data_IF_582742027148
#
_entry.id   IF_582742027148
#
_cell.length_a   1.000
_cell.length_b   1.000
_cell.length_c   1.000
_cell.angle_alpha   90.00
_cell.angle_beta   90.00
_cell.angle_gamma   90.00
#
_symmetry.space_group_name_H-M   'P 1'
#
loop_
_entity.id
_entity.type
_entity.pdbx_description
1 polymer ?
#
# COMPACT_ATOMS: atom_id res chain seq x y z
N UNK A 1 -19.26 -81.35 42.53
CA UNK A 1 -20.01 -82.33 43.07
C UNK A 1 -21.70 -81.68 42.66
N UNK A 2 -22.64 -82.32 42.05
CA UNK A 2 -23.93 -81.82 41.15
C UNK A 2 -23.97 -80.58 40.27
N UNK A 3 -24.52 -80.41 39.46
CA UNK A 3 -25.68 -81.14 38.78
C UNK A 3 -26.46 -80.11 37.58
N UNK A 4 -25.93 -80.66 36.49
CA UNK A 4 -27.05 -80.71 35.33
C UNK A 4 -28.39 -79.80 34.76
N UNK A 5 -28.26 -79.40 33.87
CA UNK A 5 -30.18 -79.10 33.07
C UNK A 5 -30.86 -77.97 33.19
N UNK A 6 -30.50 -77.10 32.56
CA UNK A 6 -31.68 -77.01 31.68
C UNK A 6 -33.15 -76.46 31.35
N UNK A 7 -33.32 -75.12 30.98
CA UNK A 7 -34.62 -75.33 30.23
C UNK A 7 -34.74 -74.35 29.29
N UNK A 8 -35.27 -74.33 28.19
CA UNK A 8 -35.79 -73.88 27.05
C UNK A 8 -37.23 -73.67 26.96
N UNK A 9 -37.97 -73.38 25.54
CA UNK A 9 -38.40 -72.36 25.16
C UNK A 9 -39.89 -72.63 25.13
N UNK A 10 -40.93 -71.39 25.03
CA UNK A 10 -42.37 -71.14 24.38
C UNK A 10 -42.75 -69.81 24.02
N UNK A 11 -42.33 -69.30 22.37
CA UNK A 11 -43.28 -69.47 21.46
C UNK A 11 -44.33 -69.28 21.05
N UNK A 12 -44.92 -67.53 20.33
CA UNK A 12 -45.89 -67.52 20.11
C UNK A 12 -45.66 -66.10 18.90
N UNK A 13 -45.20 -66.58 17.48
CA UNK A 13 -45.51 -67.07 16.69
C UNK A 13 -46.60 -65.39 15.46
N UNK A 14 -46.12 -64.70 15.24
CA UNK A 14 -46.65 -64.53 13.80
C UNK A 14 -48.03 -63.15 14.15
N UNK A 15 -48.16 -62.40 12.81
CA UNK A 15 -48.15 -62.09 11.41
C UNK A 15 -47.74 -60.59 11.23
N UNK A 16 -46.70 -60.43 9.95
CA UNK A 16 -46.62 -59.16 9.36
C UNK A 16 -48.13 -58.54 8.99
N UNK A 17 -47.77 -57.02 9.30
CA UNK A 17 -48.03 -56.24 7.74
C UNK A 17 -47.57 -55.09 7.34
N UNK A 18 -46.97 -55.01 5.62
CA UNK A 18 -46.78 -53.61 5.47
C UNK A 18 -47.94 -52.81 5.20
N UNK A 19 -47.08 -51.38 5.51
CA UNK A 19 -48.72 -50.46 4.51
C UNK A 19 -47.51 -49.02 4.62
N UNK A 20 -47.60 -48.57 3.73
CA UNK A 20 -46.80 -47.67 2.99
C UNK A 20 -47.29 -45.88 3.42
N UNK A 21 -45.83 -45.16 3.47
CA UNK A 21 -46.12 -43.66 3.10
C UNK A 21 -46.59 -42.52 4.19
N UNK A 22 -46.00 -41.50 4.00
CA UNK A 22 -46.41 -40.27 4.46
C UNK A 22 -45.05 -39.25 5.10
N UNK A 23 -45.02 -38.84 4.46
CA UNK A 23 -44.40 -36.94 4.88
C UNK A 23 -44.33 -36.46 6.08
N UNK A 24 -43.05 -35.79 7.02
CA UNK A 24 -43.56 -34.64 6.91
C UNK A 24 -43.26 -34.25 8.27
N UNK A 25 -42.08 -32.76 8.44
CA UNK A 25 -42.01 -31.95 9.46
C UNK A 25 -41.41 -32.38 10.85
N UNK A 26 -39.77 -32.65 10.76
CA UNK A 26 -38.83 -32.39 11.36
C UNK A 26 -38.58 -31.04 11.81
N UNK A 27 -38.61 -30.41 13.34
CA UNK A 27 -38.68 -29.06 13.79
C UNK A 27 -37.28 -28.75 13.57
N UNK A 28 -36.98 -27.55 12.90
CA UNK A 28 -35.53 -27.33 12.56
C UNK A 28 -34.87 -26.82 14.04
N UNK A 29 -33.66 -27.75 14.43
CA UNK A 29 -32.89 -27.03 15.00
C UNK A 29 -32.33 -25.61 15.14
N UNK A 30 -32.31 -24.60 15.47
CA UNK A 30 -31.41 -23.44 15.23
C UNK A 30 -29.77 -24.01 15.34
N UNK A 31 -29.33 -23.91 13.83
CA UNK A 31 -27.49 -23.84 14.22
C UNK A 31 -27.08 -22.21 14.84
N UNK A 32 -27.33 -22.32 15.97
CA UNK A 32 -26.55 -20.97 16.57
C UNK A 32 -25.02 -21.17 16.01
N UNK A 33 -24.34 -21.17 14.85
CA UNK A 33 -22.89 -21.33 14.43
C UNK A 33 -22.85 -19.86 14.44
N UNK A 34 -21.77 -19.68 15.31
CA UNK A 34 -20.49 -17.71 14.86
C UNK A 34 -20.48 -18.47 13.67
N UNK A 35 -20.57 -17.29 13.08
CA UNK A 35 -19.50 -17.26 11.59
C UNK A 35 -18.39 -17.70 11.65
N UNK A 36 -18.40 -18.68 10.66
CA UNK A 36 -16.94 -19.46 10.75
C UNK A 36 -16.45 -18.46 9.51
N UNK A 37 -14.81 -18.08 10.15
CA UNK A 37 -14.07 -17.03 9.57
C UNK A 37 -14.37 -17.83 8.46
N UNK A 38 -14.18 -17.45 7.24
CA UNK A 38 -14.22 -17.95 5.95
C UNK A 38 -12.69 -18.03 5.32
N UNK A 39 -12.00 -18.89 5.59
CA UNK A 39 -10.65 -19.36 4.95
C UNK A 39 -11.19 -19.15 3.71
N UNK A 40 -9.42 -18.43 3.30
CA UNK A 40 -9.37 -18.39 1.99
C UNK A 40 -9.33 -19.82 1.63
N UNK A 41 -10.05 -20.17 0.49
CA UNK A 41 -9.67 -21.65 0.05
C UNK A 41 -9.32 -21.46 -1.31
N UNK A 42 -8.45 -22.20 -2.05
CA UNK A 42 -7.54 -22.49 -3.66
C UNK A 42 -8.41 -22.21 -4.64
N UNK A 43 -9.83 -22.65 -4.63
CA UNK A 43 -10.50 -22.22 -5.74
C UNK A 43 -10.77 -20.73 -5.61
N UNK A 44 -10.82 -20.24 -4.53
CA UNK A 44 -11.05 -18.90 -4.21
C UNK A 44 -10.26 -17.82 -4.43
N UNK A 45 -8.96 -18.54 -3.95
CA UNK A 45 -7.69 -17.73 -4.80
C UNK A 45 -7.18 -17.68 -6.39
N UNK A 46 -7.89 -19.19 -6.90
CA UNK A 46 -7.96 -19.17 -8.52
C UNK A 46 -9.23 -18.28 -9.18
N UNK A 47 -10.12 -18.02 -8.70
CA UNK A 47 -11.24 -17.12 -8.78
C UNK A 47 -10.84 -15.78 -9.01
N UNK A 48 -9.67 -15.20 -8.37
CA UNK A 48 -9.27 -13.84 -8.00
C UNK A 48 -8.18 -13.57 -8.90
N UNK A 49 -7.56 -14.68 -9.82
CA UNK A 49 -6.71 -14.63 -10.71
C UNK A 49 -7.60 -14.33 -12.08
N UNK A 50 -9.01 -14.26 -12.14
CA UNK A 50 -9.65 -13.71 -13.19
C UNK A 50 -10.22 -12.36 -13.33
N UNK A 51 -10.03 -12.07 -12.04
CA UNK A 51 -10.42 -10.45 -11.67
C UNK A 51 -9.47 -9.38 -11.69
N UNK A 52 -9.94 -8.06 -12.26
CA UNK A 52 -8.69 -7.07 -12.49
C UNK A 52 -7.93 -7.14 -10.87
N UNK A 53 -7.20 -6.23 -11.49
CA UNK A 53 -6.00 -6.59 -10.02
C UNK A 53 -6.39 -5.08 -8.88
N UNK A 54 -7.29 -4.51 -9.58
CA UNK A 54 -7.77 -3.73 -8.25
C UNK A 54 -8.92 -4.20 -7.61
N UNK A 55 -9.64 -5.15 -8.08
CA UNK A 55 -10.72 -5.71 -7.17
C UNK A 55 -9.56 -7.22 -6.43
N UNK A 56 -8.59 -7.28 -6.50
CA UNK A 56 -8.02 -8.37 -6.42
C UNK A 56 -7.31 -7.58 -5.04
N UNK A 57 -7.10 -6.81 -5.16
CA UNK A 57 -5.86 -5.86 -4.07
C UNK A 57 -7.22 -5.32 -3.07
N UNK A 58 -8.34 -4.97 -3.15
CA UNK A 58 -9.57 -4.78 -2.05
C UNK A 58 -10.17 -6.18 -1.82
N UNK A 59 -10.36 -6.81 -2.01
CA UNK A 59 -10.99 -8.52 -1.28
C UNK A 59 -10.12 -9.45 -1.05
N UNK A 60 -8.29 -9.13 -1.04
CA UNK A 60 -7.47 -9.31 0.04
C UNK A 60 -7.03 -8.39 0.76
N UNK A 61 -7.31 -7.69 0.69
CA UNK A 61 -7.15 -6.32 2.26
C UNK A 61 -8.40 -6.21 3.15
N UNK A 62 -9.35 -6.60 2.70
CA UNK A 62 -10.56 -6.90 3.14
C UNK A 62 -10.55 -8.36 4.26
N UNK A 63 -10.52 -9.39 3.66
CA UNK A 63 -10.60 -10.91 3.83
C UNK A 63 -9.19 -10.66 5.13
N UNK A 64 -9.76 -11.15 6.30
CA UNK A 64 -9.04 -11.63 7.63
C UNK A 64 -8.43 -13.08 7.18
N UNK A 65 -9.37 -13.70 5.59
CA UNK A 65 -8.65 -15.49 5.23
C UNK A 65 -7.67 -14.85 4.75
N UNK A 66 -6.78 -13.65 4.03
CA UNK A 66 -5.44 -13.71 4.18
C UNK A 66 -4.37 -13.89 5.16
N UNK A 67 -4.74 -13.49 6.03
CA UNK A 67 -3.68 -12.96 7.46
C UNK A 67 -3.70 -14.24 7.70
N UNK A 68 -4.85 -15.00 8.05
CA UNK A 68 -4.91 -16.43 8.65
C UNK A 68 -4.47 -17.58 7.85
N UNK A 69 -4.10 -16.96 6.06
CA UNK A 69 -3.44 -18.15 4.97
C UNK A 69 -2.53 -18.10 5.50
N UNK A 70 -1.48 -16.32 5.63
CA UNK A 70 -0.30 -16.46 5.69
C UNK A 70 0.91 -16.87 6.89
N UNK A 71 -0.54 -16.81 8.04
CA UNK A 71 0.07 -16.85 8.79
C UNK A 71 0.17 -18.58 9.50
N UNK A 72 -0.37 -19.54 8.62
CA UNK A 72 -0.74 -21.07 8.71
C UNK A 72 0.52 -21.68 8.91
N UNK A 73 0.13 -22.63 9.91
CA UNK A 73 1.76 -23.54 10.70
C UNK A 73 1.72 -24.58 9.16
N UNK A 74 1.11 -24.87 8.27
CA UNK A 74 1.34 -25.81 6.68
C UNK A 74 0.65 -25.44 5.76
N UNK A 75 1.81 -25.44 4.55
CA UNK A 75 1.21 -25.10 3.47
C UNK A 75 1.68 -25.62 1.96
N UNK A 76 0.84 -26.08 1.58
CA UNK A 76 0.99 -26.91 0.34
C UNK A 76 1.83 -26.30 -0.43
N UNK A 77 2.84 -26.86 -1.91
CA UNK A 77 3.27 -26.27 -2.63
C UNK A 77 2.80 -25.48 -3.87
N UNK A 78 1.43 -26.29 -3.79
CA UNK A 78 0.93 -25.45 -4.76
C UNK A 78 -0.30 -24.29 -4.99
N UNK A 79 -0.24 -23.91 -3.63
CA UNK A 79 -0.71 -22.83 -2.85
C UNK A 79 0.08 -21.41 -3.21
N UNK A 80 1.56 -22.27 -2.52
CA UNK A 80 2.34 -21.30 -2.45
C UNK A 80 2.85 -20.66 -3.30
N UNK A 81 2.43 -21.38 -4.77
CA UNK A 81 2.45 -20.30 -6.22
C UNK A 81 1.19 -19.70 -6.30
N UNK A 82 0.10 -20.07 -5.88
CA UNK A 82 -0.75 -19.15 -6.17
C UNK A 82 -0.94 -18.23 -5.25
N UNK A 83 -0.69 -18.07 -4.08
CA UNK A 83 -0.21 -17.10 -3.41
C UNK A 83 0.47 -16.15 -3.85
N UNK A 84 1.81 -16.72 -3.89
CA UNK A 84 3.11 -15.74 -5.23
C UNK A 84 1.98 -14.66 -6.20
N UNK A 85 1.33 -15.60 -7.25
CA UNK A 85 0.73 -15.43 -8.27
C UNK A 85 -0.25 -14.20 -8.18
N UNK A 86 -1.30 -14.56 -6.85
CA UNK A 86 -2.28 -13.64 -6.76
C UNK A 86 -1.58 -12.39 -6.27
N UNK A 87 -0.53 -12.39 -5.56
CA UNK A 87 -0.02 -10.64 -4.72
C UNK A 87 0.61 -10.25 -5.18
N UNK A 88 1.58 -11.03 -6.55
CA UNK A 88 2.20 -10.21 -7.62
C UNK A 88 1.37 -9.16 -8.66
N UNK A 89 -0.11 -10.02 -8.85
CA UNK A 89 -1.40 -9.24 -9.53
C UNK A 89 -1.77 -8.21 -8.82
N UNK A 90 -1.91 -8.56 -7.23
CA UNK A 90 -2.25 -7.64 -6.12
C UNK A 90 -1.78 -6.20 -6.53
N UNK A 91 -0.29 -6.10 -6.50
CA UNK A 91 0.82 -5.15 -6.95
C UNK A 91 0.66 -4.42 -7.79
N UNK A 92 -0.11 -5.21 -8.90
CA UNK A 92 -0.10 -4.15 -9.94
C UNK A 92 -1.21 -3.22 -9.82
N UNK A 93 -2.30 -3.29 -8.85
CA UNK A 93 -3.16 -2.35 -8.81
C UNK A 93 -2.92 -1.28 -8.47
N UNK A 94 -3.04 0.09 -9.29
CA UNK A 94 -2.86 1.30 -9.77
C UNK A 94 -3.68 2.39 -8.46
N UNK A 95 -4.94 1.73 -8.50
CA UNK A 95 -6.15 2.45 -7.79
C UNK A 95 -5.89 2.89 -6.64
N UNK A 96 -5.44 2.03 -5.50
CA UNK A 96 -4.83 2.39 -4.19
C UNK A 96 -3.51 2.01 -3.57
N UNK A 97 -2.59 2.81 -3.61
CA UNK A 97 -1.14 3.14 -3.20
C UNK A 97 -1.70 2.51 -1.66
N UNK A 98 -2.37 2.67 -1.05
CA UNK A 98 -2.66 2.71 0.32
C UNK A 98 -3.09 0.71 0.78
N UNK A 99 -3.85 0.53 -0.12
CA UNK A 99 -4.10 -0.86 -0.27
C UNK A 99 -3.08 -1.73 0.04
N UNK A 100 -2.62 -1.64 -1.27
CA UNK A 100 -1.38 -2.16 -2.16
C UNK A 100 -0.28 -2.07 -0.90
N UNK A 101 -0.39 -1.19 -0.22
CA UNK A 101 0.92 -0.72 0.86
C UNK A 101 0.46 -1.48 2.33
N UNK A 102 -0.22 -1.68 2.46
CA UNK A 102 -1.08 -2.66 3.77
C UNK A 102 -0.94 -4.11 3.23
N UNK A 103 -1.24 -4.28 2.13
CA UNK A 103 -1.10 -6.23 1.49
C UNK A 103 0.10 -6.08 1.81
N UNK A 104 0.93 -5.46 1.25
CA UNK A 104 2.80 -5.53 1.54
C UNK A 104 3.30 -6.06 2.98
N UNK A 105 2.44 -5.16 3.44
CA UNK A 105 3.31 -5.22 4.51
C UNK A 105 2.86 -6.27 5.48
N UNK A 106 1.78 -6.75 5.84
CA UNK A 106 1.13 -8.17 5.93
C UNK A 106 2.02 -9.23 5.72
N UNK A 107 2.03 -9.36 3.88
CA UNK A 107 3.22 -10.12 3.56
C UNK A 107 4.32 -10.21 3.99
N UNK A 108 4.74 -8.97 4.26
CA UNK A 108 6.29 -9.23 4.72
C UNK A 108 6.33 -9.45 6.52
N UNK A 109 5.24 -9.09 6.86
CA UNK A 109 5.90 -9.63 8.20
C UNK A 109 4.88 -11.11 8.47
N UNK A 110 4.40 -11.79 7.33
CA UNK A 110 3.73 -13.04 7.77
C UNK A 110 5.17 -14.48 7.85
N UNK A 111 4.69 -15.12 8.47
CA UNK A 111 5.43 -16.78 8.54
C UNK A 111 5.31 -17.22 7.14
N UNK A 112 4.84 -17.15 6.30
CA UNK A 112 4.68 -17.38 4.42
C UNK A 112 6.30 -16.62 4.06
N UNK A 113 6.33 -15.51 4.28
CA UNK A 113 7.33 -14.58 3.53
C UNK A 113 9.03 -14.93 4.18
N UNK A 114 8.68 -15.41 5.47
CA UNK A 114 10.23 -15.61 6.59
C UNK A 114 10.05 -16.83 6.46
N UNK A 115 9.21 -18.07 6.20
CA UNK A 115 9.78 -19.75 6.67
C UNK A 115 9.15 -20.59 5.10
N UNK A 116 8.07 -19.93 5.15
CA UNK A 116 7.28 -21.23 4.18
C UNK A 116 7.97 -20.82 2.53
N UNK A 117 8.11 -19.58 2.41
CA UNK A 117 8.92 -19.24 0.97
C UNK A 117 10.21 -19.60 0.80
N UNK A 118 11.61 -19.16 1.45
CA UNK A 118 12.80 -20.14 1.98
C UNK A 118 12.23 -21.29 1.65
N UNK A 119 11.15 -22.38 2.69
CA UNK A 119 11.54 -23.75 2.46
C UNK A 119 11.06 -23.93 1.02
N UNK A 120 10.25 -23.50 0.77
CA UNK A 120 9.38 -23.79 -0.78
C UNK A 120 10.29 -23.93 -2.20
N UNK A 121 11.23 -22.79 -2.01
CA UNK A 121 12.52 -22.18 -2.66
C UNK A 121 13.36 -23.93 -2.44
N UNK A 122 13.84 -24.08 -1.61
CA UNK A 122 14.63 -24.88 -1.01
C UNK A 122 14.08 -26.50 -1.51
N UNK A 123 13.13 -26.43 -1.36
CA UNK A 123 12.21 -27.49 -2.02
C UNK A 123 11.91 -27.83 -3.39
N UNK A 124 12.40 -27.03 -4.23
CA UNK A 124 12.63 -27.01 -5.50
C UNK A 124 13.78 -27.95 -6.13
N UNK A 125 14.48 -27.68 -5.74
CA UNK A 125 16.34 -28.42 -5.23
C UNK A 125 16.16 -29.79 -5.30
N UNK A 126 14.88 -30.17 -4.40
CA UNK A 126 14.84 -32.13 -4.40
C UNK A 126 13.69 -32.51 -4.95
N UNK A 127 12.98 -31.49 -5.77
CA UNK A 127 11.81 -32.15 -6.64
C UNK A 127 12.53 -33.38 -7.80
N UNK A 128 11.69 -34.19 -7.82
CA UNK A 128 12.18 -35.18 -8.55
C UNK A 128 10.89 -35.26 -10.30
N UNK A 129 9.84 -34.54 -9.72
CA UNK A 129 9.13 -34.84 -10.92
C UNK A 129 8.65 -34.12 -11.89
N UNK A 130 9.13 -34.42 -13.20
CA UNK A 130 9.45 -33.90 -14.27
C UNK A 130 8.06 -32.91 -14.87
N UNK A 131 6.90 -33.30 -14.34
CA UNK A 131 5.61 -32.52 -14.86
C UNK A 131 5.73 -31.02 -13.99
N UNK A 132 5.89 -31.12 -12.44
CA UNK A 132 6.37 -29.54 -11.76
C UNK A 132 7.44 -28.85 -12.37
N UNK A 133 8.39 -29.59 -12.64
CA UNK A 133 9.59 -28.58 -13.44
C UNK A 133 9.26 -27.98 -14.29
N UNK A 134 8.43 -28.41 -15.09
CA UNK A 134 8.23 -27.05 -16.69
C UNK A 134 7.47 -25.90 -15.63
N UNK A 135 6.95 -25.80 -14.95
CA UNK A 135 5.85 -24.65 -14.36
C UNK A 135 6.71 -24.20 -13.56
N UNK A 136 8.51 -24.64 -12.88
CA UNK A 136 9.55 -23.55 -12.18
C UNK A 136 9.81 -22.12 -13.15
N UNK A 137 10.06 -22.34 -13.85
CA UNK A 137 10.41 -20.88 -14.68
C UNK A 137 9.36 -19.87 -14.32
N UNK A 138 8.48 -19.46 -14.06
CA UNK A 138 6.89 -18.87 -14.22
C UNK A 138 7.10 -18.69 -12.47
N UNK A 139 7.01 -19.83 -11.48
CA UNK A 139 7.50 -19.93 -10.41
C UNK A 139 8.38 -18.93 -9.69
N UNK A 140 9.54 -19.18 -10.26
CA UNK A 140 11.27 -18.62 -10.53
C UNK A 140 10.88 -16.71 -10.55
N UNK A 141 10.30 -16.90 -11.80
CA UNK A 141 9.62 -15.29 -11.89
C UNK A 141 8.39 -14.65 -11.47
N UNK A 142 7.36 -15.03 -10.79
CA UNK A 142 6.51 -15.12 -9.51
C UNK A 142 7.31 -14.03 -8.02
N UNK A 143 8.46 -15.15 -7.97
CA UNK A 143 8.87 -14.74 -6.47
C UNK A 143 9.69 -13.49 -6.87
N UNK A 144 10.83 -13.51 -7.69
CA UNK A 144 11.42 -12.44 -7.97
C UNK A 144 10.88 -10.89 -8.21
N UNK A 145 9.62 -10.97 -8.49
CA UNK A 145 8.45 -10.13 -9.17
C UNK A 145 8.05 -9.95 -7.36
N UNK A 146 8.06 -10.83 -6.64
CA UNK A 146 7.00 -10.17 -5.38
C UNK A 146 8.63 -9.77 -4.23
N UNK A 147 9.51 -10.35 -4.54
CA UNK A 147 10.44 -9.75 -3.93
C UNK A 147 11.13 -8.47 -4.02
N UNK A 148 10.89 -8.34 -5.68
CA UNK A 148 10.83 -6.92 -5.81
C UNK A 148 10.42 -5.70 -5.72
N UNK A 149 8.98 -6.44 -5.43
CA UNK A 149 7.70 -5.48 -4.96
C UNK A 149 7.92 -5.26 -3.11
N UNK A 150 8.49 -6.29 -2.93
CA UNK A 150 8.22 -5.71 -1.33
C UNK A 150 9.53 -5.24 -0.74
N UNK A 151 10.48 -5.50 -1.47
CA UNK A 151 11.52 -4.30 -1.41
C UNK A 151 11.54 -3.31 -1.88
N UNK A 152 10.99 -2.71 -2.47
CA UNK A 152 10.74 -1.24 -3.12
C UNK A 152 9.90 -0.62 -2.34
N UNK A 153 9.14 -1.24 -2.03
CA UNK A 153 7.62 -1.33 -0.81
C UNK A 153 8.54 -0.80 0.74
N UNK A 154 9.36 -1.66 0.95
CA UNK A 154 9.83 -1.60 2.64
C UNK A 154 11.58 -1.82 2.69
N UNK A 155 12.14 -0.86 2.25
CA UNK A 155 13.39 -0.83 1.48
C UNK A 155 14.49 -1.34 2.97
N UNK A 156 13.51 -0.85 4.12
CA UNK A 156 14.95 -0.62 5.45
C UNK A 156 14.19 -2.42 5.54
N UNK A 157 12.97 -2.31 6.21
CA UNK A 157 12.89 -3.40 6.91
C UNK A 157 12.70 -4.72 6.31
N UNK A 158 12.87 -4.92 4.12
CA UNK A 158 12.57 -6.46 3.84
C UNK A 158 14.16 -6.85 3.58
N UNK A 159 15.01 -5.73 3.84
CA UNK A 159 16.36 -6.23 3.10
C UNK A 159 16.87 -7.89 3.20
N UNK A 160 16.86 -7.98 5.18
CA UNK A 160 17.69 -9.19 5.20
C UNK A 160 16.64 -10.25 4.95
N UNK A 161 15.57 -10.00 4.63
CA UNK A 161 14.80 -11.57 4.19
C UNK A 161 14.97 -11.22 2.80
N UNK A 162 14.90 -10.33 1.92
CA UNK A 162 15.26 -10.85 0.60
C UNK A 162 16.30 -11.02 0.31
N UNK A 163 17.52 -10.24 0.63
CA UNK A 163 19.02 -10.43 0.81
C UNK A 163 18.88 -12.34 0.77
N UNK A 164 18.07 -13.04 1.87
CA UNK A 164 18.29 -14.41 2.24
C UNK A 164 17.75 -14.77 0.85
N UNK A 165 16.56 -14.49 0.46
CA UNK A 165 15.68 -15.30 -0.38
C UNK A 165 16.39 -15.50 -1.41
N UNK A 166 16.89 -14.17 -1.79
CA UNK A 166 17.87 -13.80 -3.50
C UNK A 166 19.04 -14.75 -3.72
N UNK A 167 19.80 -15.22 -2.52
CA UNK A 167 21.06 -16.40 -2.08
C UNK A 167 20.54 -17.69 -2.70
N UNK A 168 19.00 -17.59 -1.55
CA UNK A 168 18.48 -19.07 -2.04
C UNK A 168 18.22 -19.39 -3.48
N UNK A 169 17.36 -18.10 -3.93
CA UNK A 169 17.09 -18.28 -5.42
C UNK A 169 18.08 -18.62 -6.45
N UNK A 170 19.25 -17.90 -5.93
CA UNK A 170 20.33 -18.20 -7.12
C UNK A 170 20.72 -19.21 -7.12
N UNK A 171 21.00 -19.91 -5.89
CA UNK A 171 21.52 -21.58 -5.93
C UNK A 171 20.53 -22.62 -6.41
N UNK A 172 19.18 -22.53 -6.08
CA UNK A 172 17.92 -22.79 -6.67
C UNK A 172 17.78 -22.74 -8.35
N UNK A 173 18.22 -21.46 -9.34
CA UNK A 173 17.91 -21.33 -9.89
C UNK A 173 19.46 -22.31 -10.98
N UNK A 174 20.40 -21.99 -10.94
CA UNK A 174 21.45 -23.05 -10.77
C UNK A 174 21.64 -24.06 -10.69
N UNK A 175 20.33 -25.02 -9.90
CA UNK A 175 20.48 -26.29 -9.56
C UNK A 175 19.86 -26.97 -10.56
N UNK A 176 18.20 -26.07 -10.96
CA UNK A 176 17.47 -26.25 -11.49
C UNK A 176 18.03 -26.20 -13.42
N UNK A 177 18.62 -25.45 -13.56
CA UNK A 177 19.62 -25.37 -14.92
C UNK A 177 20.24 -26.30 -15.06
N UNK A 178 21.14 -26.79 -14.39
CA UNK A 178 21.96 -28.17 -14.09
C UNK A 178 21.17 -29.59 -14.27
N UNK A 179 19.96 -29.23 -13.91
CA UNK A 179 19.09 -30.55 -13.80
C UNK A 179 18.37 -30.74 -15.51
N UNK A 180 19.03 -29.78 -15.71
CA UNK A 180 17.64 -29.53 -17.68
C UNK A 180 16.71 -28.64 -17.44
N UNK A 181 16.15 -27.58 -16.49
CA UNK A 181 14.94 -27.26 -16.45
C UNK A 181 15.75 -25.45 -17.40
N UNK A 182 14.40 -25.53 -18.61
CA UNK A 182 14.65 -24.47 -19.49
C UNK A 182 14.72 -23.59 -18.45
N UNK A 183 15.56 -22.28 -18.05
CA UNK A 183 14.86 -21.22 -17.34
C UNK A 183 15.95 -19.60 -18.35
N UNK A 184 14.78 -18.98 -18.58
CA UNK A 184 15.23 -17.59 -19.59
C UNK A 184 16.11 -16.73 -18.86
N UNK A 185 17.38 -16.50 -19.98
CA UNK A 185 17.81 -15.25 -19.43
C UNK A 185 17.71 -14.32 -18.71
N UNK A 186 16.44 -13.90 -19.15
CA UNK A 186 16.34 -12.46 -18.21
C UNK A 186 15.62 -12.80 -16.97
N UNK A 187 15.43 -14.11 -16.56
CA UNK A 187 15.36 -14.30 -14.89
C UNK A 187 16.97 -14.32 -14.29
N UNK A 188 18.13 -14.28 -15.15
CA UNK A 188 19.52 -13.91 -14.70
C UNK A 188 19.66 -12.63 -14.18
N UNK A 189 19.26 -11.79 -15.14
CA UNK A 189 18.74 -10.20 -15.23
C UNK A 189 18.15 -9.79 -13.98
N UNK A 190 17.11 -10.61 -14.08
CA UNK A 190 16.04 -9.88 -12.81
C UNK A 190 16.68 -10.12 -11.42
N UNK A 191 17.06 -11.18 -11.35
CA UNK A 191 18.15 -11.27 -10.05
C UNK A 191 18.98 -10.55 -10.01
N UNK A 192 19.93 -10.48 -10.81
CA UNK A 192 21.07 -9.16 -10.16
C UNK A 192 20.87 -8.10 -10.40
N UNK A 193 19.83 -7.66 -10.92
CA UNK A 193 18.84 -6.21 -10.75
C UNK A 193 18.81 -6.18 -9.01
N UNK A 194 17.63 -7.14 -8.57
CA UNK A 194 17.37 -7.35 -7.35
C UNK A 194 18.83 -7.24 -6.32
N UNK A 195 19.75 -7.90 -6.53
CA UNK A 195 20.41 -8.02 -5.92
C UNK A 195 21.29 -6.70 -5.64
N UNK A 196 21.65 -6.41 -6.96
CA UNK A 196 21.90 -4.80 -6.47
C UNK A 196 21.62 -3.72 -6.20
N UNK A 197 20.18 -4.32 -5.98
CA UNK A 197 19.43 -2.93 -5.09
C UNK A 197 19.25 -3.07 -3.85
N UNK A 198 19.34 -4.80 -3.81
CA UNK A 198 20.08 -5.09 -1.74
C UNK A 198 21.03 -4.81 -1.56
N UNK A 199 22.12 -4.80 -2.10
CA UNK A 199 23.46 -4.13 -1.74
C UNK A 199 24.00 -2.72 -1.14
N UNK A 200 22.83 -1.66 -2.76
CA UNK A 200 23.14 -0.69 -2.85
C UNK A 200 22.28 -0.05 -1.39
N UNK A 201 21.35 -0.92 -0.86
CA UNK A 201 20.25 -0.58 0.26
C UNK A 201 20.98 -1.05 1.18
N UNK A 202 21.84 -1.63 1.32
CA UNK A 202 22.71 -2.20 2.27
C UNK A 202 23.77 -1.82 2.60
N UNK A 203 24.60 -0.95 1.70
CA UNK A 203 25.48 0.05 1.99
C UNK A 203 24.88 1.34 2.47
N UNK A 204 23.83 1.88 1.98
CA UNK A 204 23.44 3.10 2.62
C UNK A 204 22.75 2.77 4.18
N UNK A 205 22.55 1.72 4.40
CA UNK A 205 22.10 0.99 6.03
C UNK A 205 23.27 1.29 6.51
N UNK A 206 24.10 0.99 6.69
CA UNK A 206 26.16 1.08 7.08
C UNK A 206 26.22 2.31 7.56
N UNK A 207 26.02 3.01 6.37
CA UNK A 207 26.17 4.84 6.53
C UNK A 207 25.22 5.79 7.43
N UNK A 208 24.29 4.72 7.58
CA UNK A 208 22.87 5.54 8.67
C UNK A 208 22.37 6.53 7.63
N UNK A 209 21.97 6.65 6.47
CA UNK A 209 21.29 7.19 5.86
C UNK A 209 20.25 6.65 5.18
N UNK A 210 19.81 4.74 5.55
CA UNK A 210 18.76 4.46 5.13
C UNK A 210 18.02 4.20 6.67
N UNK A 211 16.89 5.03 7.04
CA UNK A 211 16.47 5.01 8.51
C UNK A 211 14.92 4.55 8.79
N UNK A 212 14.11 4.38 7.75
CA UNK A 212 13.37 3.91 7.62
C UNK A 212 12.44 3.76 5.89
N UNK A 213 11.52 2.42 6.28
CA UNK A 213 10.59 1.98 4.80
C UNK A 213 10.27 3.24 4.25
N UNK A 214 10.31 4.40 4.53
CA UNK A 214 9.64 5.57 4.05
C UNK A 214 10.70 5.76 2.89
N UNK A 215 11.87 5.75 2.76
CA UNK A 215 12.95 5.52 1.91
C UNK A 215 12.30 5.04 0.71
N UNK A 216 11.59 5.99 -0.21
CA UNK A 216 11.69 5.48 -1.46
C UNK A 216 13.16 5.56 -2.54
N UNK A 217 13.04 4.33 -2.92
CA UNK A 217 14.22 4.17 -3.62
C UNK A 217 14.54 5.31 -4.75
N UNK A 218 13.86 6.04 -5.18
CA UNK A 218 13.75 7.20 -6.17
C UNK A 218 14.60 8.42 -5.11
N UNK A 219 14.59 8.65 -3.77
CA UNK A 219 14.70 9.83 -2.78
C UNK A 219 16.03 10.02 -2.25
N UNK A 220 16.99 8.84 -2.89
CA UNK A 220 18.60 9.60 -2.49
C UNK A 220 18.99 10.58 -3.72
N UNK A 221 18.84 12.11 -3.12
CA UNK A 221 19.52 12.81 -3.87
C UNK A 221 20.49 13.20 -3.44
N UNK A 222 21.93 12.91 -3.84
CA UNK A 222 23.18 13.33 -3.28
C UNK A 222 23.32 14.60 -3.17
N UNK A 223 22.38 15.52 -3.75
CA UNK A 223 22.64 17.43 -3.80
C UNK A 223 21.58 18.19 -3.00
N UNK A 224 20.86 17.33 -2.48
CA UNK A 224 20.18 17.97 -1.29
C UNK A 224 21.00 17.91 -0.18
N UNK A 225 21.28 18.99 0.73
CA UNK A 225 21.76 19.27 1.86
C UNK A 225 20.85 18.21 2.82
N UNK A 226 21.87 17.59 3.72
CA UNK A 226 21.23 16.85 4.51
C UNK A 226 19.88 16.78 5.57
N UNK A 227 18.52 16.51 5.68
CA UNK A 227 17.48 16.97 6.56
C UNK A 227 16.00 17.40 5.57
N UNK A 228 16.79 17.71 4.17
CA UNK A 228 15.73 17.80 3.23
C UNK A 228 14.72 17.06 2.90
N UNK A 229 13.13 17.09 3.22
CA UNK A 229 12.10 16.21 3.21
C UNK A 229 11.86 16.01 1.47
N UNK A 230 10.87 15.07 1.19
CA UNK A 230 10.98 14.52 0.00
C UNK A 230 9.10 15.56 -0.56
N UNK A 231 9.49 15.95 -1.68
CA UNK A 231 8.75 16.91 -2.45
C UNK A 231 7.14 16.23 -2.40
N UNK A 232 7.04 14.87 -2.53
CA UNK A 232 5.69 14.13 -2.09
C UNK A 232 5.32 14.12 -0.93
N UNK A 233 6.00 14.65 -0.19
CA UNK A 233 5.51 14.67 1.50
C UNK A 233 5.46 16.22 2.13
N UNK A 234 5.83 16.71 1.26
CA UNK A 234 5.83 18.42 1.53
C UNK A 234 4.71 18.85 1.61
N UNK A 235 4.26 19.69 2.29
CA UNK A 235 2.25 20.01 2.18
C UNK A 235 2.75 20.83 1.13
N UNK A 236 0.84 21.14 0.49
CA UNK A 236 0.90 22.09 -0.33
C UNK A 236 0.19 23.03 -0.30
N UNK A 237 -0.12 23.35 1.29
CA UNK A 237 -0.36 24.29 2.16
C UNK A 237 0.47 25.19 3.02
N UNK A 238 0.45 26.37 3.49
CA UNK A 238 2.22 26.66 3.63
C UNK A 238 1.27 26.84 5.58
N UNK A 239 2.45 26.20 5.92
CA UNK A 239 2.38 26.44 7.38
C UNK A 239 2.66 27.95 7.98
N UNK A 240 2.47 27.89 9.17
CA UNK A 240 2.49 29.19 10.02
C UNK A 240 3.94 29.28 9.99
N UNK A 241 4.75 28.71 10.14
CA UNK A 241 6.06 28.94 10.57
C UNK A 241 7.23 29.34 9.50
N UNK A 242 6.20 29.06 8.30
CA UNK A 242 6.80 29.59 6.98
C UNK A 242 6.61 31.12 7.02
N UNK A 243 5.57 31.64 7.17
CA UNK A 243 4.94 33.10 7.80
C UNK A 243 5.93 33.82 8.62
N UNK A 244 6.52 33.27 9.48
CA UNK A 244 7.26 33.71 10.60
C UNK A 244 8.58 33.77 11.03
N UNK A 245 9.68 33.26 10.15
CA UNK A 245 10.72 33.04 10.20
C UNK A 245 11.31 33.32 8.92
N UNK A 246 12.51 34.28 9.43
CA UNK A 246 13.55 34.46 8.04
C UNK A 246 14.32 33.31 7.59
N UNK A 247 12.80 32.22 7.41
CA UNK A 247 13.60 30.66 7.10
C UNK A 247 14.07 30.62 4.94
N UNK A 248 14.70 30.92 4.46
CA UNK A 248 14.48 31.15 3.51
C UNK A 248 14.76 29.28 2.88
N UNK A 249 13.78 29.00 2.04
CA UNK A 249 13.23 27.81 1.25
C UNK A 249 14.26 27.34 0.31
N UNK A 250 14.94 25.72 0.52
CA UNK A 250 15.89 24.99 0.06
C UNK A 250 14.82 25.29 -1.86
N UNK A 251 15.64 25.58 -2.26
CA UNK A 251 15.15 26.19 -3.99
C UNK A 251 16.24 25.79 -5.14
N UNK A 252 15.97 24.82 -5.67
CA UNK A 252 16.61 24.07 -6.99
C UNK A 252 16.86 25.65 -8.02
N UNK A 253 17.53 25.88 -8.74
CA UNK A 253 17.60 26.48 -9.76
C UNK A 253 17.09 26.25 -11.07
N UNK A 254 16.56 26.72 -11.32
CA UNK A 254 15.47 26.50 -12.79
C UNK A 254 16.42 26.15 -13.71
N UNK A 255 16.65 24.81 -14.03
CA UNK A 255 17.41 24.81 -15.57
C UNK A 255 16.70 24.58 -16.92
N UNK A 256 17.36 25.63 -17.26
CA UNK A 256 16.43 26.47 -19.10
C UNK A 256 17.57 25.82 -20.14
N UNK A 257 18.98 25.87 -19.71
CA UNK A 257 19.58 25.39 -20.88
C UNK A 257 20.32 24.28 -20.92
N UNK A 258 20.04 23.23 -20.05
CA UNK A 258 20.41 21.89 -20.20
C UNK A 258 19.40 20.43 -19.97
N UNK A 259 19.57 19.37 -20.66
CA UNK A 259 18.97 18.64 -19.78
C UNK A 259 18.50 18.50 -18.68
N UNK A 260 17.34 18.04 -17.68
CA UNK A 260 17.54 17.58 -16.15
C UNK A 260 18.09 16.19 -16.24
N UNK A 261 19.28 16.24 -15.24
CA UNK A 261 19.68 14.39 -15.21
C UNK A 261 18.96 13.07 -14.79
N UNK A 262 17.85 14.10 -14.06
CA UNK A 262 16.33 12.31 -13.78
C UNK A 262 15.24 13.81 -13.80
N UNK A 263 14.05 12.57 -14.39
CA UNK A 263 12.84 13.02 -14.47
C UNK A 263 12.36 14.12 -12.75
N UNK A 264 12.92 13.13 -11.66
CA UNK A 264 12.86 13.66 -10.09
C UNK A 264 13.44 14.70 -10.12
N UNK A 265 14.71 14.83 -10.40
CA UNK A 265 15.17 16.25 -9.77
C UNK A 265 14.52 17.20 -11.09
N UNK A 266 14.33 17.02 -12.33
CA UNK A 266 12.55 17.87 -12.89
C UNK A 266 11.43 17.81 -11.79
N UNK A 267 10.92 17.18 -11.41
CA UNK A 267 9.95 17.64 -10.74
C UNK A 267 10.00 18.09 -9.02
N UNK A 268 11.13 17.60 -8.30
CA UNK A 268 11.48 18.22 -6.99
C UNK A 268 11.55 20.03 -7.42
N UNK A 269 12.42 20.30 -8.78
CA UNK A 269 12.80 21.44 -8.86
C UNK A 269 11.58 22.35 -9.23
N UNK A 270 10.83 21.24 -10.51
CA UNK A 270 9.34 22.72 -10.30
C UNK A 270 8.25 22.53 -9.13
N UNK A 271 8.20 21.41 -8.66
CA UNK A 271 7.10 21.69 -7.20
C UNK A 271 7.41 22.41 -6.54
N UNK A 272 9.25 22.73 -5.87
CA UNK A 272 9.40 23.53 -4.82
C UNK A 272 9.30 25.20 -5.64
N UNK A 273 9.56 25.11 -6.78
CA UNK A 273 9.68 26.89 -7.92
C UNK A 273 8.32 27.06 -7.27
N UNK A 274 7.46 26.47 -8.34
CA UNK A 274 5.85 26.81 -7.79
C UNK A 274 5.48 26.91 -6.38
N UNK A 275 5.42 25.90 -5.40
CA UNK A 275 5.35 26.44 -4.15
C UNK A 275 5.40 27.46 -3.53
N UNK A 276 7.12 27.93 -3.97
CA UNK A 276 7.39 29.56 -3.44
C UNK A 276 6.70 30.23 -4.15
N UNK A 277 6.49 30.22 -5.57
CA UNK A 277 5.81 31.66 -6.00
C UNK A 277 4.48 31.99 -5.38
N UNK A 278 3.83 30.64 -5.30
CA UNK A 278 2.65 31.10 -4.11
C UNK A 278 2.62 31.60 -3.00
N UNK A 279 3.87 30.91 -1.77
CA UNK A 279 4.17 31.37 -0.82
C UNK A 279 5.05 32.57 -0.25
N UNK A 280 5.92 32.72 -1.47
CA UNK A 280 6.92 34.30 -0.94
C UNK A 280 5.82 35.40 -1.01
N UNK A 281 4.53 35.62 -2.15
CA UNK A 281 3.57 36.75 -1.97
C UNK A 281 2.94 36.59 -0.51
N UNK A 282 2.44 35.53 -0.02
CA UNK A 282 1.74 35.40 0.77
C UNK A 282 2.77 36.16 2.47
N UNK A 283 4.16 35.65 2.02
CA UNK A 283 4.99 35.75 3.36
C UNK A 283 5.85 37.15 3.44
N UNK A 284 5.70 37.36 2.36
CA UNK A 284 5.92 39.11 2.18
C UNK A 284 4.98 40.07 2.73
N UNK A 285 4.05 39.63 1.94
CA UNK A 285 2.58 40.64 2.56
C UNK A 285 1.87 40.58 3.89
N UNK A 286 1.98 39.25 4.57
CA UNK A 286 1.87 39.01 6.42
C UNK A 286 2.90 40.00 6.55
N UNK A 287 4.13 39.49 6.48
CA UNK A 287 5.28 40.34 7.22
C UNK A 287 4.83 41.48 6.93
N UNK A 288 4.48 42.38 6.00
CA UNK A 288 4.37 43.66 6.06
C UNK A 288 3.28 44.35 6.78
N UNK A 289 2.04 43.61 6.89
CA UNK A 289 1.13 43.94 7.56
C UNK A 289 1.53 43.87 9.34
N UNK A 290 2.67 42.91 9.62
CA UNK A 290 3.32 42.58 10.95
C UNK A 290 3.87 44.26 11.42
N UNK A 291 4.54 44.39 10.39
CA UNK A 291 5.46 45.41 10.23
C UNK A 291 4.65 47.18 10.87
N UNK A 292 3.78 46.69 9.92
CA UNK A 292 2.68 47.84 9.93
C UNK A 292 1.78 48.50 11.10
N UNK A 293 1.53 46.88 11.62
CA UNK A 293 1.20 46.74 13.55
C UNK A 293 1.68 47.81 14.03
N UNK A 294 3.51 47.07 14.07
CA UNK A 294 4.35 47.82 14.94
C UNK A 294 4.43 48.86 14.89
N UNK A 295 4.78 49.36 13.91
CA UNK A 295 5.08 51.13 13.42
C UNK A 295 3.89 51.85 13.46
N UNK A 296 3.80 52.68 14.72
CA UNK A 296 2.99 53.97 15.69
C UNK A 296 2.58 54.88 14.76
N UNK A 297 3.18 54.85 13.46
CA UNK A 297 2.44 55.85 12.85
C UNK A 297 1.16 55.72 12.23
N UNK A 298 0.15 56.20 12.43
CA UNK A 298 -1.12 56.64 12.92
C UNK A 298 -2.20 56.38 11.63
N UNK A 299 -1.74 56.03 10.88
CA UNK A 299 -2.29 55.37 9.54
C UNK A 299 -3.13 54.18 9.84
N UNK A 300 -4.33 53.82 9.89
CA UNK A 300 -4.95 52.87 10.15
C UNK A 300 -4.69 51.79 8.99
N UNK A 301 -4.42 50.40 9.61
CA UNK A 301 -4.38 49.08 8.70
C UNK A 301 -4.89 49.10 7.14
N UNK A 302 -6.75 49.38 8.01
CA UNK A 302 -7.95 49.76 7.25
C UNK A 302 -7.45 50.86 5.75
N UNK A 303 -6.60 51.66 5.70
CA UNK A 303 -6.69 52.14 4.42
C UNK A 303 -5.22 52.12 4.01
N UNK A 304 -4.33 51.17 4.33
CA UNK A 304 -3.21 50.61 3.65
C UNK A 304 -4.04 49.26 2.82
N UNK A 305 -3.14 49.60 1.55
CA UNK A 305 -3.05 48.64 0.18
C UNK A 305 -1.96 47.95 0.20
N UNK A 306 -1.68 46.26 0.02
CA UNK A 306 -0.80 45.78 0.03
C UNK A 306 -0.51 45.21 -1.61
N UNK A 307 0.24 44.90 -2.22
CA UNK A 307 0.48 44.77 -3.32
C UNK A 307 -0.07 43.16 -3.76
N UNK A 308 0.87 42.53 -2.40
CA UNK A 308 0.66 40.87 -2.56
C UNK A 308 -0.47 40.11 -1.67
N UNK A 309 -1.28 40.81 -1.07
CA UNK A 309 -2.04 40.12 -0.30
C UNK A 309 -3.36 41.58 0.04
N UNK A 310 -4.38 40.51 -0.27
CA UNK A 310 -6.00 41.58 0.42
C UNK A 310 -6.32 41.13 1.72
N UNK A 311 -6.21 41.90 2.53
CA UNK A 311 -6.58 42.15 4.23
C UNK A 311 -8.19 41.98 4.15
N UNK A 312 -8.48 41.17 4.68
CA UNK A 312 -10.24 41.20 4.77
C UNK A 312 -10.48 41.17 6.57
N UNK A 313 -11.25 42.88 7.09
CA UNK A 313 -11.43 42.78 8.35
C UNK A 313 -12.58 42.36 8.92
N UNK A 314 -12.83 41.87 10.40
CA UNK A 314 -13.96 41.56 11.15
C UNK A 314 -14.56 40.08 10.44
N UNK A 315 -13.44 39.52 9.90
CA UNK A 315 -13.91 37.89 9.53
C UNK A 315 -14.50 37.05 10.50
N UNK A 316 -15.65 36.50 10.86
CA UNK A 316 -15.81 35.62 11.33
C UNK A 316 -16.22 34.36 10.69
N UNK A 317 -16.04 33.72 11.32
CA UNK A 317 -16.20 31.57 11.16
C UNK A 317 -17.38 31.57 11.93
N UNK A 318 -18.30 31.11 10.91
CA UNK A 318 -19.73 30.85 11.39
C UNK A 318 -19.85 29.46 12.28
N UNK A 319 -20.01 28.18 11.33
CA UNK A 319 -20.38 26.89 11.42
C UNK A 319 -19.09 26.11 10.76
N UNK A 320 -18.62 25.16 10.93
CA UNK A 320 -18.42 23.63 10.15
C UNK A 320 -19.27 23.11 9.60
N UNK A 321 -18.79 23.20 8.14
CA UNK A 321 -19.72 21.88 7.73
C UNK A 321 -19.34 20.96 6.70
N UNK A 322 -19.74 19.52 7.46
CA UNK A 322 -19.37 18.28 6.93
C UNK A 322 -19.89 17.82 5.88
N UNK A 323 -19.28 17.89 4.62
CA UNK A 323 -19.47 17.67 2.88
C UNK A 323 -18.67 16.70 3.00
N UNK A 324 -19.45 15.69 2.17
CA UNK A 324 -19.09 14.39 1.62
C UNK A 324 -17.30 14.35 0.99
N UNK A 325 -17.09 15.58 1.07
CA UNK A 325 -15.48 15.63 0.43
C UNK A 325 -14.82 15.94 1.85
N UNK A 326 -15.06 16.07 2.87
CA UNK A 326 -14.50 16.55 4.65
C UNK A 326 -15.49 17.92 5.20
N UNK A 327 -14.60 18.26 5.72
CA UNK A 327 -15.00 19.89 6.60
C UNK A 327 -13.93 20.80 5.69
N UNK A 328 -15.78 21.44 5.62
CA UNK A 328 -15.62 23.16 5.03
C UNK A 328 -16.02 24.31 6.33
N UNK A 329 -15.53 25.13 6.03
CA UNK A 329 -15.82 26.38 7.00
C UNK A 329 -16.25 27.41 6.50
N UNK A 330 -17.58 27.59 6.83
CA UNK A 330 -18.50 28.76 6.39
C UNK A 330 -17.71 30.28 6.73
N UNK A 331 -17.25 31.12 5.96
CA UNK A 331 -16.52 32.69 6.23
C UNK A 331 -17.48 33.67 6.31
N UNK A 332 -18.01 34.30 7.20
CA UNK A 332 -18.36 35.81 7.07
C UNK A 332 -17.51 37.34 6.48
N UNK A 333 -17.50 38.05 6.08
CA UNK A 333 -16.58 38.88 5.75
C UNK A 333 -17.12 39.96 5.04
N UNK A 334 -16.87 41.40 5.34
CA UNK A 334 -17.68 42.83 4.51
C UNK A 334 -16.83 42.46 2.85
N UNK A 335 -17.33 42.32 2.06
CA UNK A 335 -17.59 42.35 0.88
C UNK A 335 -17.10 43.66 -0.24
N UNK A 336 -17.35 44.93 0.51
CA UNK A 336 -17.02 46.34 0.11
C UNK A 336 -15.45 46.31 -0.70
N UNK A 337 -14.54 45.76 -0.32
CA UNK A 337 -13.25 45.45 -1.37
C UNK A 337 -13.45 45.00 -2.42
N UNK A 338 -14.36 43.84 -2.55
CA UNK A 338 -14.65 42.96 -3.60
C UNK A 338 -15.12 43.98 -4.91
N UNK A 339 -15.42 44.50 -4.69
CA UNK A 339 -16.40 45.58 -5.75
C UNK A 339 -15.67 45.85 -6.66
N UNK A 340 -14.38 45.96 -6.51
CA UNK A 340 -13.30 46.70 -7.84
C UNK A 340 -12.82 46.05 -8.47
N UNK A 341 -13.03 43.88 -8.48
CA UNK A 341 -12.98 42.91 -9.24
C UNK A 341 -14.53 42.45 -9.56
N UNK A 342 -14.97 42.95 -10.30
CA UNK A 342 -16.13 42.76 -11.33
C UNK A 342 -15.61 41.73 -12.34
N UNK A 343 -14.33 41.18 -12.30
CA UNK A 343 -14.15 40.28 -13.36
C UNK A 343 -13.11 38.69 -12.60
N UNK A 344 -14.08 38.44 -11.29
CA UNK A 344 -14.00 37.15 -10.75
C UNK A 344 -15.17 36.81 -11.23
N UNK A 345 -15.65 36.80 -12.18
CA UNK A 345 -16.70 36.10 -12.71
C UNK A 345 -15.93 34.96 -13.55
N UNK A 346 -15.36 33.61 -12.44
CA UNK A 346 -15.29 32.18 -13.46
C UNK A 346 -14.21 31.53 -12.55
N UNK A 347 -14.87 31.16 -11.13
CA UNK A 347 -14.11 29.88 -10.90
C UNK A 347 -15.58 29.34 -10.55
N UNK A 348 -16.11 28.90 -12.18
CA UNK A 348 -16.82 27.31 -11.80
C UNK A 348 -16.68 26.77 -11.55
N UNK A 349 -16.74 25.78 -10.26
CA UNK A 349 -17.18 24.90 -9.89
C UNK A 349 -18.02 24.76 -8.82
N UNK A 350 -19.48 24.13 -9.92
CA UNK A 350 -20.51 23.77 -9.52
C UNK A 350 -21.10 23.89 -7.93
N UNK A 351 -22.47 24.56 -7.86
CA UNK A 351 -23.37 24.13 -7.54
C UNK A 351 -23.97 23.00 -7.95
N UNK A 352 -24.03 22.20 -7.14
CA UNK A 352 -25.28 20.75 -7.66
C UNK A 352 -26.31 21.26 -6.38
N UNK A 353 -27.33 21.80 -6.22
CA UNK A 353 -28.55 21.40 -5.69
C UNK A 353 -28.88 20.12 -6.20
N UNK A 354 -28.59 19.16 -5.16
CA UNK A 354 -29.70 17.61 -5.67
C UNK A 354 -29.42 17.03 -3.64
#
# INVERSE_FOLDING_TARGET
MTDVRAEEPQRGRVETQRGRGGNGRGRGRGRDGTPEVRRLGYKMLEGLLEKEASEVAITLSTSNGLMNLLDDDTMRSDLVQLVCQVLCKAFESRIDRKIVLHLARVVKDSRFFRNFLPYYVTGMMTDYAQARRQHYPQHVSNIISLLSEVLNMFPHSSIQSVSMLIALLKTTVNQLRASGVDILDNTDEDLERVQGLVHHLQEKSREGTLRSDNYSFLAADEDAPPGEEDFRTMSIYPTIEEFHLDNKPFLRPNIMSQSFPNARIYLDTHFRLLREDFVRPLREGVKEVLRSQHNTDGTSLKKRQFDDIRLYHDTRLVLPLCTPTGIAYKVQFDPRPLQVITNCKLSERTPYDL
#
